data_IF_619983108618
#
_entry.id   IF_619983108618
#
_cell.length_a   1.000
_cell.length_b   1.000
_cell.length_c   1.000
_cell.angle_alpha   90.00
_cell.angle_beta   90.00
_cell.angle_gamma   90.00
#
_symmetry.space_group_name_H-M   'P 1'
#
loop_
_entity.id
_entity.type
_entity.pdbx_description
1 polymer ?
#
# COMPACT_ATOMS: atom_id res chain seq x y z
N UNK A 1 19.71 10.68 -10.72
CA UNK A 1 19.12 10.66 -9.47
C UNK A 1 17.46 11.08 -8.85
N UNK A 2 17.77 12.30 -9.76
CA UNK A 2 16.47 13.21 -9.11
C UNK A 2 15.19 12.47 -9.60
N UNK A 3 14.73 12.09 -10.19
CA UNK A 3 13.70 11.27 -11.05
C UNK A 3 12.63 10.16 -10.22
N UNK A 4 13.78 9.22 -9.41
CA UNK A 4 13.61 8.41 -8.48
C UNK A 4 12.89 8.67 -7.18
N UNK A 5 13.68 9.83 -6.19
CA UNK A 5 13.30 10.52 -5.21
C UNK A 5 11.87 11.52 -4.98
N UNK A 6 11.34 11.28 -6.05
CA UNK A 6 9.82 12.02 -6.26
C UNK A 6 8.93 11.56 -6.33
N UNK A 7 8.97 9.57 -6.47
CA UNK A 7 8.04 8.83 -6.62
C UNK A 7 7.69 8.47 -5.36
N UNK A 8 6.79 9.18 -4.28
CA UNK A 8 6.14 8.37 -3.51
C UNK A 8 4.63 7.32 -3.54
N UNK A 9 4.51 6.66 -3.11
CA UNK A 9 3.48 5.90 -3.20
C UNK A 9 2.15 6.80 -2.84
N UNK A 10 1.57 6.64 -4.17
CA UNK A 10 0.20 7.12 -3.49
C UNK A 10 -1.04 7.16 -2.48
N UNK A 11 -1.58 7.57 -1.81
CA UNK A 11 -2.75 7.26 -0.99
C UNK A 11 -3.81 6.42 -1.28
N UNK A 12 -3.82 6.31 -2.56
CA UNK A 12 -4.76 5.42 -2.92
C UNK A 12 -4.20 4.55 -4.21
N UNK A 13 -3.15 4.32 -4.48
CA UNK A 13 -2.01 3.94 -5.70
C UNK A 13 -2.27 2.25 -4.88
N UNK A 14 -2.21 1.20 -5.13
CA UNK A 14 -1.94 -0.40 -4.86
C UNK A 14 -0.19 -0.70 -4.71
N UNK A 15 -0.05 -0.74 -4.35
CA UNK A 15 1.47 -0.99 -3.51
C UNK A 15 2.01 -2.03 -4.47
N UNK A 16 1.32 -2.81 -5.47
CA UNK A 16 1.95 -3.91 -6.77
C UNK A 16 2.06 -2.62 -7.69
N UNK A 17 1.08 -1.71 -8.06
CA UNK A 17 1.72 -0.98 -8.90
C UNK A 17 2.55 -0.01 -9.11
N UNK A 18 2.59 0.98 -7.86
CA UNK A 18 3.57 1.34 -6.87
C UNK A 18 5.25 0.59 -7.28
N UNK A 19 5.25 -0.48 -7.01
CA UNK A 19 6.25 -1.36 -6.84
C UNK A 19 6.73 -2.05 -8.59
N UNK A 20 5.84 -1.96 -9.28
CA UNK A 20 6.04 -2.35 -10.50
C UNK A 20 6.73 -0.89 -11.66
N UNK A 21 5.60 -0.08 -11.04
CA UNK A 21 6.34 1.05 -11.96
C UNK A 21 7.74 1.73 -11.10
N UNK A 22 8.11 1.40 -9.99
CA UNK A 22 9.66 1.79 -9.51
C UNK A 22 10.77 0.77 -10.27
N UNK A 23 10.01 -0.92 -10.48
CA UNK A 23 11.12 -1.35 -11.11
C UNK A 23 11.48 -0.67 -12.65
N UNK A 24 10.22 -0.69 -13.27
CA UNK A 24 10.34 -0.01 -14.51
C UNK A 24 11.22 1.19 -14.77
N UNK A 25 11.05 2.05 -13.81
CA UNK A 25 11.73 3.53 -13.55
C UNK A 25 13.32 3.23 -13.31
N UNK A 26 13.70 2.04 -11.85
CA UNK A 26 15.40 1.57 -11.52
C UNK A 26 15.51 1.02 -12.92
N UNK A 27 14.96 0.35 -14.07
CA UNK A 27 15.61 -0.03 -14.99
C UNK A 27 16.08 1.13 -16.33
N UNK A 28 15.20 2.45 -16.29
CA UNK A 28 15.37 3.38 -16.98
C UNK A 28 16.28 4.24 -16.86
N UNK A 29 16.71 3.73 -15.40
CA UNK A 29 17.56 5.13 -14.73
C UNK A 29 18.60 4.79 -15.35
N UNK A 30 19.51 5.79 -16.05
CA UNK A 30 21.06 5.81 -16.34
C UNK A 30 21.86 5.63 -15.55
N UNK A 31 22.20 5.87 -14.03
CA UNK A 31 22.55 5.54 -13.00
C UNK A 31 22.90 4.21 -12.54
N UNK A 32 23.60 3.35 -12.59
CA UNK A 32 23.75 2.41 -12.53
C UNK A 32 23.62 1.60 -10.73
N UNK A 33 21.84 1.76 -10.85
CA UNK A 33 21.50 1.36 -9.27
C UNK A 33 21.90 -0.12 -9.36
N UNK A 34 21.90 -0.53 -8.69
CA UNK A 34 22.18 -1.90 -8.25
C UNK A 34 20.79 -2.38 -7.83
N UNK A 35 20.14 -3.97 -8.00
CA UNK A 35 19.19 -3.80 -7.91
C UNK A 35 18.85 -3.98 -6.29
N UNK A 36 19.84 -4.39 -5.57
CA UNK A 36 19.73 -4.66 -4.12
C UNK A 36 19.58 -2.82 -3.59
N UNK A 37 19.99 -1.75 -4.11
CA UNK A 37 20.03 -0.29 -3.87
C UNK A 37 18.68 0.41 -4.45
N UNK A 38 18.13 -0.23 -5.37
CA UNK A 38 17.06 0.21 -6.08
C UNK A 38 15.58 -0.31 -5.18
N UNK A 39 16.22 -1.71 -4.71
CA UNK A 39 14.48 -2.14 -3.91
C UNK A 39 14.75 -1.36 -2.52
N UNK A 40 16.06 -1.42 -1.77
CA UNK A 40 15.91 -0.26 -0.59
C UNK A 40 15.46 1.17 -0.62
N UNK A 41 15.79 1.54 -1.25
CA UNK A 41 15.16 2.94 -2.25
C UNK A 41 13.77 3.16 -2.12
N UNK A 42 13.48 1.76 -2.87
CA UNK A 42 11.62 1.74 -3.05
C UNK A 42 11.18 1.70 -1.73
N UNK A 43 11.65 0.96 -1.06
CA UNK A 43 11.24 0.82 0.06
C UNK A 43 11.33 2.13 1.61
N UNK A 44 12.12 3.27 0.99
CA UNK A 44 12.06 4.51 1.74
C UNK A 44 11.03 5.16 1.08
N UNK A 45 10.69 5.29 -0.33
CA UNK A 45 9.65 6.06 -0.21
C UNK A 45 8.25 5.47 -0.68
N UNK A 46 8.42 4.06 -0.26
CA UNK A 46 7.03 3.69 0.74
C UNK A 46 6.17 4.06 1.50
N UNK A 47 4.55 4.03 1.60
CA UNK A 47 3.98 4.90 2.79
C UNK A 47 4.86 4.59 4.26
N UNK A 48 4.81 4.99 4.90
CA UNK A 48 5.42 4.92 6.52
C UNK A 48 5.17 3.62 7.25
N UNK A 49 3.97 3.12 6.95
CA UNK A 49 3.36 1.92 7.71
C UNK A 49 3.87 0.78 6.94
N UNK A 50 3.70 0.48 5.96
CA UNK A 50 4.55 -0.02 4.68
C UNK A 50 5.98 -0.31 4.96
N UNK A 51 6.54 0.76 4.72
CA UNK A 51 8.43 1.01 5.41
C UNK A 51 8.44 0.22 6.17
N UNK A 52 7.91 0.26 7.47
CA UNK A 52 8.42 -0.38 8.89
C UNK A 52 8.20 -1.57 8.97
N UNK A 53 7.31 -2.13 8.39
CA UNK A 53 6.76 -3.74 8.07
C UNK A 53 7.75 -4.30 7.38
N UNK A 54 8.26 -3.34 6.61
CA UNK A 54 8.45 -3.84 4.98
C UNK A 54 10.40 -3.97 5.33
N UNK A 55 11.14 -3.17 6.15
CA UNK A 55 12.10 -2.68 6.80
C UNK A 55 12.45 -4.34 7.91
N UNK A 56 11.63 -4.78 8.40
CA UNK A 56 11.32 -5.45 9.10
C UNK A 56 12.00 -7.15 8.76
N UNK A 57 11.89 -7.09 7.14
CA UNK A 57 11.20 -8.53 6.25
C UNK A 57 12.71 -8.52 6.08
N UNK A 58 13.37 -7.12 5.35
CA UNK A 58 14.48 -7.35 4.35
C UNK A 58 14.26 -7.94 3.06
N UNK A 59 13.86 -7.48 1.95
CA UNK A 59 13.20 -8.26 1.01
C UNK A 59 14.20 -7.75 -0.11
N UNK A 60 15.40 -8.63 -0.82
CA UNK A 60 15.81 -8.45 -1.78
C UNK A 60 16.31 -8.08 -2.93
N UNK A 61 14.67 -8.17 -3.51
CA UNK A 61 14.54 -8.32 -4.79
C UNK A 61 12.94 -7.81 -4.78
N UNK A 62 13.04 -7.27 -6.00
CA UNK A 62 11.58 -6.54 -6.42
C UNK A 62 9.88 -7.80 -5.84
N UNK A 63 10.68 -8.74 -6.48
CA UNK A 63 9.27 -9.91 -6.44
C UNK A 63 9.26 -10.41 -4.63
N UNK A 64 9.94 -10.32 -4.03
CA UNK A 64 10.04 -10.83 -2.35
C UNK A 64 9.54 -9.43 -1.99
N UNK A 65 9.62 -7.94 -2.23
CA UNK A 65 9.14 -6.67 -1.90
C UNK A 65 7.24 -6.88 -2.28
N UNK A 66 6.99 -7.35 -3.91
CA UNK A 66 5.40 -7.32 -3.48
C UNK A 66 4.85 -8.13 -3.21
N UNK A 67 5.99 -9.54 -2.95
CA UNK A 67 4.80 -10.45 -2.35
C UNK A 67 5.08 -9.82 -0.20
N UNK A 68 5.36 -9.28 -0.39
CA UNK A 68 5.46 -9.58 1.54
C UNK A 68 4.48 -7.96 0.94
N UNK A 69 4.44 -6.77 0.77
CA UNK A 69 3.72 -5.76 0.53
C UNK A 69 2.59 -6.22 0.04
N UNK A 70 1.82 -6.68 -0.62
CA UNK A 70 0.32 -7.24 -0.90
C UNK A 70 -0.05 -7.88 0.55
N UNK A 71 0.73 -8.64 0.79
CA UNK A 71 0.33 -9.42 2.10
C UNK A 71 -0.11 -8.70 3.26
N UNK A 72 0.89 -7.19 3.45
CA UNK A 72 0.60 -6.36 4.61
C UNK A 72 -0.76 -5.65 4.20
N UNK A 73 -0.48 -4.89 2.73
CA UNK A 73 -2.02 -4.55 2.54
C UNK A 73 -3.03 -4.81 2.52
N UNK A 74 -3.28 -6.26 2.25
CA UNK A 74 -4.47 -7.00 2.52
C UNK A 74 -4.77 -6.85 4.15
N UNK A 75 -3.75 -7.39 4.97
CA UNK A 75 -3.51 -6.51 6.26
C UNK A 75 -4.17 -5.61 7.10
N UNK A 76 -3.97 -4.52 6.45
CA UNK A 76 -4.97 -3.27 6.83
C UNK A 76 -5.78 -3.04 5.89
N UNK A 77 -6.09 -3.45 4.76
CA UNK A 77 -7.50 -3.32 4.23
C UNK A 77 -9.06 -4.57 5.20
N UNK A 78 -8.03 -5.51 5.60
CA UNK A 78 -9.05 -6.63 6.15
C UNK A 78 -9.75 -6.09 7.55
N UNK A 79 -9.03 -5.22 8.40
CA UNK A 79 -9.05 -4.78 9.23
C UNK A 79 -9.57 -3.47 9.30
N UNK A 80 -10.16 -2.61 7.87
CA UNK A 80 -11.09 -2.03 7.42
C UNK A 80 -12.62 -2.04 7.36
N UNK A 81 -12.89 -3.30 7.30
CA UNK A 81 -14.12 -4.34 7.23
C UNK A 81 -14.43 -4.64 8.84
N UNK A 82 -13.72 -4.70 9.82
CA UNK A 82 -14.21 -4.85 11.23
C UNK A 82 -14.54 -3.16 11.29
N UNK A 83 -14.01 -2.19 11.35
CA UNK A 83 -14.62 -1.09 11.80
C UNK A 83 -16.13 -0.26 10.45
N UNK A 84 -16.14 -1.03 10.18
CA UNK A 84 -17.38 -0.23 9.43
C UNK A 84 -19.11 -1.15 9.49
N UNK A 85 -19.38 -1.10 10.76
CA UNK A 85 -20.28 -2.06 11.39
C UNK A 85 -20.79 -0.58 12.22
N UNK A 86 -21.42 0.54 11.92
CA UNK A 86 -22.26 1.32 12.29
C UNK A 86 -23.30 2.04 11.34
N UNK A 87 -24.45 1.16 11.26
CA UNK A 87 -25.83 2.33 10.65
C UNK A 87 -26.75 1.10 10.75
N UNK A 88 -27.18 0.58 11.85
CA UNK A 88 -28.59 -0.18 11.59
C UNK A 88 -29.01 0.70 12.84
N UNK A 89 -30.06 2.02 12.17
CA UNK A 89 -30.41 2.92 13.06
C UNK A 89 -31.94 2.07 12.81
N UNK A 90 -32.64 1.48 13.45
CA UNK A 90 -33.61 0.70 14.59
C UNK A 90 -35.06 1.53 13.21
N UNK A 91 -35.90 0.74 12.60
CA UNK A 91 -37.37 1.04 12.13
C UNK A 91 -37.92 1.97 13.21
N UNK A 92 -38.21 3.08 12.68
CA UNK A 92 -39.11 3.82 13.81
C UNK A 92 -40.77 3.27 13.28
N UNK A 93 -41.06 2.43 13.71
CA UNK A 93 -42.78 2.27 13.66
C UNK A 93 -43.17 3.65 14.30
N UNK A 94 -44.25 3.46 13.01
CA UNK A 94 -45.24 4.41 13.37
C UNK A 94 -45.96 4.99 11.96
N UNK A 95 -47.55 4.72 12.04
CA UNK A 95 -48.58 4.64 11.96
C UNK A 95 -49.89 3.89 11.85
N UNK A 96 -50.50 3.14 12.47
CA UNK A 96 -52.01 2.57 12.33
C UNK A 96 -52.93 2.50 13.70
N UNK A 97 -53.83 3.63 13.83
CA UNK A 97 -55.13 3.74 14.18
C UNK A 97 -55.41 4.84 14.47
N UNK A 98 -56.54 5.55 13.50
CA UNK A 98 -57.90 6.32 13.89
C UNK A 98 -58.22 6.53 12.47
N UNK A 99 -59.95 5.82 12.79
CA UNK A 99 -61.04 7.28 12.87
C UNK A 99 -61.56 7.47 14.15
#
# INVERSE_FOLDING_TARGET
MIELANQHQGKDEPVLDYINNWRDLSLNCKDTLSGISAVELCIQDMHWELYYILQAIKSKTFGELATRAHGIEMSFNCKKDEYLVDTNDDDGDNEDATP
#
